data_IF_426342595738
#
_entry.id   IF_426342595738
#
_cell.length_a   1.000
_cell.length_b   1.000
_cell.length_c   1.000
_cell.angle_alpha   90.00
_cell.angle_beta   90.00
_cell.angle_gamma   90.00
#
_symmetry.space_group_name_H-M   'P 1'
#
loop_
_entity.id
_entity.type
_entity.pdbx_description
1 polymer ?
#
# COMPACT_ATOMS: atom_id res chain seq x y z
N UNK A 1 24.49 6.72 17.41
CA UNK A 1 23.94 5.62 17.25
C UNK A 1 22.53 5.19 17.37
N UNK A 2 22.21 5.65 16.30
CA UNK A 2 20.54 5.28 15.92
C UNK A 2 20.63 4.73 14.68
N UNK A 3 19.55 3.43 15.20
CA UNK A 3 19.39 2.33 13.98
C UNK A 3 19.26 2.12 12.62
N UNK A 4 20.46 1.72 12.09
CA UNK A 4 20.04 1.81 10.60
C UNK A 4 19.23 0.16 10.25
N UNK A 5 18.04 0.53 10.20
CA UNK A 5 17.17 -0.90 10.19
C UNK A 5 15.88 0.19 9.42
N UNK A 6 16.12 -0.44 7.94
CA UNK A 6 14.92 -0.98 7.29
C UNK A 6 14.01 0.54 6.55
N UNK A 7 14.98 1.01 5.60
CA UNK A 7 14.76 1.10 4.12
C UNK A 7 15.24 0.60 3.34
N UNK A 8 14.81 -0.79 2.95
CA UNK A 8 15.15 -1.34 1.81
C UNK A 8 14.36 -0.50 0.81
N UNK A 9 15.33 0.36 0.17
CA UNK A 9 15.31 0.58 -0.94
C UNK A 9 15.17 -0.48 -2.43
N UNK A 10 14.21 -1.59 -1.77
CA UNK A 10 13.97 -2.30 -3.50
C UNK A 10 13.83 -0.82 -4.06
N UNK A 11 13.63 -1.05 -5.50
CA UNK A 11 13.54 -0.25 -6.83
C UNK A 11 12.08 -0.40 -6.76
N UNK A 12 11.13 -0.23 -6.30
CA UNK A 12 9.78 0.41 -6.55
C UNK A 12 8.66 -0.07 -7.26
N UNK A 13 8.75 -0.81 -8.12
CA UNK A 13 8.11 -0.46 -9.54
C UNK A 13 6.36 -0.08 -9.32
N UNK A 14 6.06 1.19 -10.13
CA UNK A 14 4.75 1.69 -9.48
C UNK A 14 3.61 0.90 -9.43
N UNK A 15 2.65 0.83 -8.58
CA UNK A 15 1.35 0.08 -8.51
C UNK A 15 0.76 0.88 -9.12
N UNK A 16 0.28 0.04 -10.23
CA UNK A 16 -0.79 0.52 -11.20
C UNK A 16 -1.80 1.04 -10.24
N UNK A 17 -3.42 1.63 -11.36
CA UNK A 17 -4.60 1.43 -10.36
C UNK A 17 -5.13 0.35 -10.40
N UNK A 18 -5.88 0.31 -9.78
CA UNK A 18 -6.91 -1.19 -10.02
C UNK A 18 -5.57 -2.07 -9.75
N UNK A 19 -4.56 -1.89 -8.98
CA UNK A 19 -3.89 -3.00 -8.09
C UNK A 19 -4.82 -3.27 -6.21
N UNK A 20 -4.82 -4.20 -6.34
CA UNK A 20 -5.09 -4.78 -4.52
C UNK A 20 -4.11 -4.38 -4.34
N UNK A 21 -4.17 -3.98 -3.12
CA UNK A 21 -2.38 -3.47 -2.03
C UNK A 21 -3.19 -3.64 -0.56
N UNK A 22 -2.07 -3.41 0.11
CA UNK A 22 -2.23 -3.88 1.70
C UNK A 22 -1.59 -2.22 2.20
N UNK A 23 -2.24 -1.54 3.12
CA UNK A 23 -2.15 -0.47 3.63
C UNK A 23 -1.34 -0.93 4.98
N UNK A 24 -0.11 -0.11 5.40
CA UNK A 24 0.82 -0.40 6.83
C UNK A 24 -0.24 0.61 7.72
N UNK A 25 -0.54 0.14 8.53
CA UNK A 25 -0.66 1.04 9.78
C UNK A 25 0.08 1.66 10.56
N UNK A 26 0.58 2.94 10.83
CA UNK A 26 1.34 3.56 11.22
C UNK A 26 1.83 3.18 12.79
N UNK A 27 0.24 2.97 13.37
CA UNK A 27 0.34 3.10 15.17
C UNK A 27 0.50 1.32 15.13
N UNK A 28 -0.12 0.69 14.70
CA UNK A 28 0.19 -0.95 14.99
C UNK A 28 1.39 -1.66 14.17
N UNK A 29 2.14 -0.80 13.23
CA UNK A 29 3.16 -1.78 12.07
C UNK A 29 2.34 -2.83 11.36
N UNK A 30 1.00 -2.75 11.28
CA UNK A 30 0.49 -3.73 11.14
C UNK A 30 -0.12 -3.51 9.43
N UNK A 31 0.25 -4.70 8.62
CA UNK A 31 -0.54 -4.51 7.33
C UNK A 31 -1.92 -4.76 7.13
N UNK A 32 -3.30 -3.91 6.40
CA UNK A 32 -4.45 -4.10 6.26
C UNK A 32 -4.73 -4.34 4.90
N UNK A 33 -5.00 -5.82 4.25
CA UNK A 33 -5.83 -6.36 3.00
C UNK A 33 -7.27 -5.14 2.89
N UNK A 34 -7.66 -5.46 1.75
CA UNK A 34 -8.78 -4.82 1.34
C UNK A 34 -8.80 -3.15 0.96
N UNK A 35 -7.14 -2.84 0.47
CA UNK A 35 -7.32 -1.62 -0.43
C UNK A 35 -7.09 -1.99 -1.47
N UNK A 36 -7.11 -0.56 -2.93
CA UNK A 36 -6.97 -0.45 -4.03
C UNK A 36 -6.47 0.77 -3.94
N UNK A 37 -5.68 0.32 -5.31
CA UNK A 37 -4.82 1.82 -5.97
C UNK A 37 -6.00 2.71 -6.97
N UNK A 38 -6.56 3.50 -6.37
CA UNK A 38 -7.28 4.38 -7.06
C UNK A 38 -7.05 5.49 -8.44
N UNK A 39 -5.90 5.63 -7.83
CA UNK A 39 -4.84 6.40 -8.78
C UNK A 39 -3.85 7.22 -8.29
N UNK A 40 -3.27 8.13 -8.70
CA UNK A 40 -2.03 8.95 -8.23
C UNK A 40 -2.60 10.50 -8.13
N UNK A 41 -2.19 11.08 -7.14
CA UNK A 41 -2.34 12.23 -6.96
C UNK A 41 -0.84 12.76 -6.92
N UNK A 42 -0.40 13.70 -7.86
CA UNK A 42 1.33 13.51 -8.23
C UNK A 42 2.20 12.99 -7.72
N UNK A 43 2.68 13.04 -6.97
CA UNK A 43 3.97 11.80 -6.45
C UNK A 43 3.24 10.90 -4.98
N UNK A 44 1.73 10.91 -4.89
CA UNK A 44 0.82 10.71 -3.68
C UNK A 44 0.49 9.61 -4.43
N UNK A 45 0.01 8.25 -3.64
CA UNK A 45 -0.90 6.92 -4.00
C UNK A 45 -2.25 7.62 -3.05
N UNK A 46 -3.38 7.27 -4.16
CA UNK A 46 -4.62 7.79 -3.91
C UNK A 46 -5.20 6.20 -3.45
N UNK A 47 -5.67 5.81 -2.34
CA UNK A 47 -6.19 4.50 -1.58
C UNK A 47 -7.43 4.93 -1.80
N UNK A 48 -8.40 3.17 -2.04
CA UNK A 48 -9.76 3.16 -1.85
C UNK A 48 -9.98 2.42 -1.14
N UNK A 49 -10.19 2.38 -0.01
CA UNK A 49 -10.86 0.84 0.97
C UNK A 49 -12.07 0.43 0.12
N UNK A 50 -11.60 -1.12 -0.17
CA UNK A 50 -13.05 -1.92 -0.92
C UNK A 50 -13.76 -2.27 -0.08
N UNK A 51 -13.66 -2.05 1.30
CA UNK A 51 -14.52 -2.47 2.75
C UNK A 51 -15.82 -1.68 2.52
N UNK A 52 -15.54 -0.60 1.81
CA UNK A 52 -16.51 0.70 2.34
C UNK A 52 -16.86 1.61 0.88
N UNK A 53 -15.83 1.21 -0.22
CA UNK A 53 -15.76 2.21 -0.89
C UNK A 53 -15.38 3.76 -0.98
N UNK A 54 -14.69 3.95 0.31
CA UNK A 54 -14.20 5.34 0.57
C UNK A 54 -12.76 5.73 0.27
N UNK A 55 -12.43 6.51 -0.76
CA UNK A 55 -10.79 7.33 -0.75
C UNK A 55 -10.58 7.42 0.71
N UNK A 56 -9.74 7.19 0.64
CA UNK A 56 -8.44 7.77 1.95
C UNK A 56 -8.05 9.10 1.62
N UNK A 57 -8.36 10.13 2.27
CA UNK A 57 -7.84 11.21 1.95
C UNK A 57 -6.15 11.44 2.50
N UNK A 58 -6.12 10.38 3.56
CA UNK A 58 -4.27 10.15 3.65
C UNK A 58 -3.65 10.00 2.43
N UNK A 59 -2.31 10.41 2.58
CA UNK A 59 -1.17 10.40 1.42
C UNK A 59 -0.15 9.28 1.84
N UNK A 60 -0.27 8.31 0.77
CA UNK A 60 0.48 7.14 1.27
C UNK A 60 1.40 7.28 -0.08
N UNK A 61 2.67 7.14 0.75
CA UNK A 61 3.87 6.94 -0.02
C UNK A 61 3.78 5.31 -0.82
N UNK A 62 4.84 5.27 -1.41
CA UNK A 62 5.37 3.99 -1.97
C UNK A 62 5.84 2.33 -0.61
N UNK A 63 6.19 3.43 0.32
CA UNK A 63 6.77 2.75 1.57
C UNK A 63 5.67 2.11 2.15
N UNK A 64 4.50 2.60 2.44
CA UNK A 64 3.49 2.72 3.22
C UNK A 64 2.37 1.93 2.26
N UNK A 65 2.44 1.41 0.80
CA UNK A 65 1.78 0.25 -0.17
C UNK A 65 2.69 -0.90 -0.43
N UNK A 66 2.18 -2.62 0.11
CA UNK A 66 2.47 -3.20 -0.58
C UNK A 66 1.47 -3.88 -1.69
N UNK A 67 1.60 -4.63 -3.01
CA UNK A 67 1.11 -5.66 -3.38
C UNK A 67 0.44 -6.38 -2.54
N UNK A 68 -1.33 -6.58 -2.54
CA UNK A 68 -1.61 -7.74 -2.19
C UNK A 68 -0.60 -8.78 -2.89
N UNK A 69 -0.08 -9.87 -2.27
CA UNK A 69 -0.16 -10.71 -2.80
C UNK A 69 -0.78 -12.36 -2.68
N UNK A 70 -1.65 -12.12 -4.11
CA UNK A 70 -2.60 -13.41 -3.70
C UNK A 70 -1.91 -14.59 -4.39
N UNK A 71 -1.47 -14.80 -3.20
CA UNK A 71 -1.44 -16.76 -2.86
C UNK A 71 -2.46 -17.51 -3.41
N UNK A 72 -2.22 -17.31 -5.13
CA UNK A 72 -3.03 -18.21 -5.69
C UNK A 72 -2.68 -19.74 -5.37
N UNK A 73 -3.67 -20.00 -4.34
CA UNK A 73 -4.24 -21.02 -4.16
C UNK A 73 -5.56 -21.75 -5.16
N UNK A 74 -5.16 -22.56 -6.38
CA UNK A 74 -5.70 -22.77 -6.97
C UNK A 74 -5.91 -24.15 -6.75
N UNK A 75 -6.84 -25.63 -6.37
CA UNK A 75 -7.19 -26.22 -6.37
C UNK A 75 -6.01 -27.72 -6.25
#
# INVERSE_FOLDING_TARGET
>A
MVDPKEATGGAQRALAPGTRIEVRRRYDQRWTRGFEVAGFDGDRYVVRRLSDGTLLPASFTRTDLRRERHETWWF
#
